data_IF_326211236162
#
_entry.id   IF_326211236162
#
_cell.length_a   1.000
_cell.length_b   1.000
_cell.length_c   1.000
_cell.angle_alpha   90.00
_cell.angle_beta   90.00
_cell.angle_gamma   90.00
#
_symmetry.space_group_name_H-M   'P 1'
#
loop_
_entity.id
_entity.type
_entity.pdbx_description
1 polymer ?
#
# COMPACT_ATOMS: atom_id res chain seq x y z
N UNK A 1 -19.60 -10.72 24.41
CA UNK A 1 -18.39 -10.63 25.08
C UNK A 1 -17.70 -10.69 23.52
N UNK A 2 -17.16 -9.18 23.64
CA UNK A 2 -16.17 -8.52 22.10
C UNK A 2 -14.75 -9.02 22.19
N UNK A 3 -14.17 -9.89 21.30
CA UNK A 3 -13.19 -10.45 21.41
C UNK A 3 -12.28 -9.20 21.68
N UNK A 4 -11.22 -9.42 22.79
CA UNK A 4 -9.97 -8.54 22.96
C UNK A 4 -8.79 -9.16 21.48
N UNK A 5 -9.46 -8.32 20.57
CA UNK A 5 -8.22 -7.53 19.43
C UNK A 5 -7.15 -6.95 19.77
N UNK A 6 -5.93 -7.51 19.56
CA UNK A 6 -5.26 -6.46 19.76
C UNK A 6 -5.04 -5.33 18.37
N UNK A 7 -5.77 -4.32 19.20
CA UNK A 7 -5.92 -3.55 17.90
C UNK A 7 -4.56 -2.32 17.31
N UNK A 8 -3.62 -2.94 18.19
CA UNK A 8 -2.29 -1.75 17.73
C UNK A 8 -1.89 -1.67 16.69
N UNK A 9 -1.72 -2.95 15.94
CA UNK A 9 -1.04 -3.35 14.44
C UNK A 9 -1.53 -2.32 13.51
N UNK A 10 -3.46 -2.56 13.69
CA UNK A 10 -4.62 -1.36 12.73
C UNK A 10 -3.94 -0.15 12.49
N UNK A 11 -3.75 0.23 13.77
CA UNK A 11 -4.07 1.96 13.68
C UNK A 11 -2.47 2.65 13.27
N UNK A 12 -1.41 1.56 12.69
CA UNK A 12 -0.46 2.09 12.11
C UNK A 12 -0.20 2.70 10.61
N UNK A 13 -1.54 1.27 9.76
CA UNK A 13 -1.28 1.22 8.46
C UNK A 13 -2.31 2.31 7.97
N UNK A 14 -3.30 3.04 8.28
CA UNK A 14 -3.98 3.68 7.80
C UNK A 14 -2.76 4.88 7.50
N UNK A 15 -2.01 5.54 8.33
CA UNK A 15 -1.21 6.88 8.04
C UNK A 15 -0.92 6.88 6.86
N UNK A 16 -0.21 5.79 6.47
CA UNK A 16 0.68 5.90 5.23
C UNK A 16 -0.31 5.87 3.75
N UNK A 17 -1.19 5.78 4.05
CA UNK A 17 -2.25 5.69 2.76
C UNK A 17 -2.61 7.50 2.82
N UNK A 18 -2.78 7.92 3.97
CA UNK A 18 -3.00 9.07 3.88
C UNK A 18 -2.00 9.83 3.67
N UNK A 19 -0.97 9.94 4.05
CA UNK A 19 0.57 10.71 3.27
C UNK A 19 0.67 10.55 2.04
N UNK A 20 -0.07 9.19 1.44
CA UNK A 20 0.07 9.31 -0.40
C UNK A 20 -0.64 10.27 -0.82
N UNK A 21 -2.07 10.31 -0.48
CA UNK A 21 -3.11 10.96 -0.57
C UNK A 21 -2.61 12.27 -0.56
N UNK A 22 -2.09 13.21 0.47
CA UNK A 22 -1.61 14.46 0.88
C UNK A 22 -0.50 14.84 0.03
N UNK A 23 0.81 13.95 -0.37
CA UNK A 23 2.00 14.26 -1.44
C UNK A 23 1.19 14.16 -2.69
N UNK A 24 0.81 13.29 -3.25
CA UNK A 24 0.41 12.94 -4.79
C UNK A 24 -0.41 14.17 -5.72
N UNK A 25 -1.88 14.00 -4.77
CA UNK A 25 -2.98 15.23 -5.82
C UNK A 25 -3.03 16.35 -4.98
N UNK A 26 -1.94 16.46 -4.35
CA UNK A 26 -2.53 18.52 -3.51
C UNK A 26 -3.39 18.71 -3.34
N UNK A 27 -3.94 17.89 -2.81
CA UNK A 27 -5.67 18.06 -2.40
C UNK A 27 -5.83 18.60 -0.43
N UNK A 28 -6.54 19.90 -0.46
CA UNK A 28 -7.04 20.35 0.59
C UNK A 28 -6.97 18.86 1.97
N UNK A 29 -6.46 19.06 2.80
CA UNK A 29 -6.60 18.14 4.02
C UNK A 29 -8.73 17.87 4.50
N UNK A 30 -9.37 19.00 4.11
CA UNK A 30 -10.52 19.09 3.94
C UNK A 30 -11.47 18.18 3.19
N UNK A 31 -10.95 18.31 2.25
CA UNK A 31 -10.92 17.03 1.71
C UNK A 31 -10.93 15.55 1.44
N UNK A 32 -9.39 15.50 2.15
CA UNK A 32 -8.93 14.15 2.41
C UNK A 32 -9.36 13.69 3.89
N UNK A 33 -9.88 14.26 4.63
CA UNK A 33 -10.83 14.19 5.79
C UNK A 33 -11.93 13.86 5.25
N UNK A 34 -13.20 14.91 4.52
CA UNK A 34 -14.47 14.24 4.38
C UNK A 34 -14.68 13.32 3.60
N UNK A 35 -13.93 12.92 2.67
CA UNK A 35 -13.76 12.46 1.02
C UNK A 35 -13.40 10.79 1.14
N UNK A 36 -11.87 11.09 1.81
CA UNK A 36 -10.81 9.46 1.60
C UNK A 36 -11.06 8.97 2.82
N UNK A 37 -10.44 9.53 4.37
CA UNK A 37 -10.56 8.67 5.00
C UNK A 37 -11.54 8.27 5.50
N UNK A 38 -13.08 8.16 5.32
CA UNK A 38 -14.26 7.69 5.59
C UNK A 38 -14.32 5.91 4.73
N UNK A 39 -13.66 5.72 3.43
CA UNK A 39 -13.47 5.35 2.84
C UNK A 39 -12.32 4.03 3.38
N UNK A 40 -11.28 5.01 3.77
CA UNK A 40 -9.96 4.34 4.09
C UNK A 40 -9.91 3.74 5.13
N UNK A 41 -10.60 3.97 6.26
CA UNK A 41 -11.52 3.12 7.63
C UNK A 41 -12.72 1.89 7.68
N UNK A 42 -13.59 2.58 6.18
CA UNK A 42 -14.80 1.36 6.03
C UNK A 42 -14.37 0.51 5.55
N UNK A 43 -13.51 0.19 4.42
CA UNK A 43 -13.11 -0.64 3.69
C UNK A 43 -12.25 -1.61 4.64
N UNK A 44 -11.72 -1.69 5.58
CA UNK A 44 -11.04 -2.79 6.72
C UNK A 44 -12.20 -2.98 6.86
N UNK A 45 -12.57 -2.79 7.72
CA UNK A 45 -14.07 -2.87 9.08
C UNK A 45 -14.91 -3.92 7.68
N UNK A 46 -15.91 -3.64 6.44
CA UNK A 46 -16.45 -3.67 5.81
C UNK A 46 -16.05 -5.64 5.39
N UNK A 47 -14.34 -5.37 5.17
CA UNK A 47 -13.65 -6.69 4.88
C UNK A 47 -13.38 -7.50 6.06
N UNK A 48 -13.35 -7.20 7.08
CA UNK A 48 -13.13 -8.21 8.66
C UNK A 48 -14.74 -8.11 8.77
N UNK A 49 -15.63 -7.92 8.66
CA UNK A 49 -16.81 -8.10 8.50
C UNK A 49 -17.52 -9.45 7.86
N UNK A 50 -17.14 -8.97 6.64
CA UNK A 50 -17.61 -10.35 5.52
C UNK A 50 -16.56 -11.61 6.16
N UNK A 51 -15.65 -11.32 6.25
CA UNK A 51 -14.44 -12.34 6.92
C UNK A 51 -14.97 -13.26 8.22
N UNK A 52 -15.47 -12.43 8.72
CA UNK A 52 -15.93 -12.70 10.38
C UNK A 52 -16.84 -13.44 10.14
N UNK A 53 -18.40 -13.03 9.42
CA UNK A 53 -19.37 -13.78 8.72
C UNK A 53 -19.06 -15.11 8.28
N UNK A 54 -18.26 -15.13 7.19
CA UNK A 54 -17.83 -15.62 6.62
C UNK A 54 -17.68 -17.70 7.34
N UNK A 55 -16.71 -17.07 8.11
CA UNK A 55 -15.88 -17.93 8.98
C UNK A 55 -17.18 -18.55 10.03
N UNK A 56 -17.92 -17.94 10.37
CA UNK A 56 -19.12 -18.08 11.70
C UNK A 56 -19.89 -18.89 10.41
N UNK A 57 -20.39 -18.87 9.50
CA UNK A 57 -21.51 -19.56 8.47
C UNK A 57 -20.45 -20.92 7.72
N UNK A 58 -19.83 -21.11 7.66
CA UNK A 58 -18.91 -22.12 7.54
C UNK A 58 -18.25 -23.28 8.64
N UNK A 59 -19.04 -23.08 9.89
CA UNK A 59 -18.60 -23.55 11.16
C UNK A 59 -17.16 -24.11 11.38
N UNK A 60 -15.94 -23.13 11.26
CA UNK A 60 -14.88 -23.28 11.51
C UNK A 60 -14.19 -22.65 12.43
N UNK A 61 -15.22 -22.08 13.36
CA UNK A 61 -14.97 -21.46 14.43
C UNK A 61 -15.43 -22.35 15.65
N UNK A 62 -14.42 -22.61 16.76
CA UNK A 62 -14.68 -23.62 17.70
C UNK A 62 -14.87 -23.15 18.96
N UNK A 63 -15.52 -23.27 19.93
CA UNK A 63 -15.00 -22.55 21.24
C UNK A 63 -14.12 -22.39 21.66
N UNK A 64 -13.11 -22.14 22.40
CA UNK A 64 -12.03 -21.79 22.97
C UNK A 64 -12.45 -22.48 24.43
N UNK A 65 -11.34 -22.53 25.18
CA UNK A 65 -10.95 -22.55 26.95
C UNK A 65 -11.23 -21.23 26.84
N UNK A 66 -11.58 -20.19 28.08
CA UNK A 66 -11.70 -19.16 28.25
C UNK A 66 -12.40 -18.09 27.89
N UNK A 67 -13.60 -18.45 27.06
CA UNK A 67 -14.79 -17.79 26.56
C UNK A 67 -14.03 -16.95 25.18
N UNK A 68 -12.78 -17.14 24.60
CA UNK A 68 -12.73 -17.23 23.23
C UNK A 68 -13.07 -18.16 22.26
N UNK A 69 -13.33 -17.73 20.86
CA UNK A 69 -13.37 -18.35 19.82
C UNK A 69 -12.26 -18.88 18.91
N UNK A 70 -11.91 -19.44 18.85
CA UNK A 70 -10.56 -20.30 17.95
C UNK A 70 -10.96 -20.92 16.77
N UNK A 71 -10.14 -20.44 15.88
CA UNK A 71 -9.84 -21.18 14.21
C UNK A 71 -8.79 -22.44 14.26
N UNK A 72 -8.57 -23.15 15.99
CA UNK A 72 -8.12 -24.20 16.35
C UNK A 72 -8.67 -25.33 15.60
N UNK A 73 -7.80 -26.32 14.86
CA UNK A 73 -8.19 -27.37 14.73
C UNK A 73 -8.51 -28.29 16.35
N UNK A 74 -9.85 -28.12 16.53
CA UNK A 74 -9.88 -29.27 17.76
C UNK A 74 -10.79 -30.27 17.32
N UNK A 75 -10.27 -31.24 17.71
CA UNK A 75 -10.39 -32.93 17.40
C UNK A 75 -11.05 -33.12 18.90
N UNK A 76 -12.62 -33.36 19.11
CA UNK A 76 -12.92 -33.37 20.20
C UNK A 76 -13.00 -34.94 20.69
N UNK A 77 -12.41 -35.37 22.00
CA UNK A 77 -12.06 -36.65 22.24
C UNK A 77 -13.02 -37.66 21.67
N UNK A 78 -14.32 -38.00 21.25
CA UNK A 78 -15.01 -38.25 20.66
C UNK A 78 -14.67 -38.86 19.53
N UNK A 79 -13.98 -37.83 18.98
CA UNK A 79 -13.56 -38.26 17.06
C UNK A 79 -12.20 -38.62 17.52
N UNK A 80 -11.53 -38.90 18.46
CA UNK A 80 -9.63 -39.35 18.62
C UNK A 80 -10.27 -40.84 18.43
N UNK A 81 -11.03 -41.60 18.82
CA UNK A 81 -11.10 -43.18 18.93
C UNK A 81 -11.75 -43.81 17.69
N UNK A 82 -12.33 -43.13 16.84
CA UNK A 82 -13.04 -43.52 15.83
C UNK A 82 -11.97 -44.61 15.12
N UNK A 83 -10.41 -44.52 14.85
CA UNK A 83 -9.69 -44.96 14.27
C UNK A 83 -9.32 -46.44 14.74
N UNK A 84 -9.86 -46.38 16.45
CA UNK A 84 -9.78 -47.79 16.87
C UNK A 84 -11.13 -48.75 17.18
N UNK A 85 -12.12 -48.44 16.10
CA UNK A 85 -13.35 -49.16 16.17
C UNK A 85 -14.50 -49.10 17.31
N UNK A 86 -14.01 -47.97 18.33
CA UNK A 86 -15.20 -47.90 19.28
C UNK A 86 -16.03 -46.84 19.35
N UNK A 87 -17.08 -47.14 18.99
CA UNK A 87 -17.96 -45.51 18.67
C UNK A 87 -18.58 -45.31 20.65
N UNK A 88 -17.98 -44.33 21.47
CA UNK A 88 -18.66 -44.01 22.47
C UNK A 88 -20.33 -43.61 22.08
N UNK A 89 -21.31 -44.28 22.26
CA UNK A 89 -22.63 -43.38 22.17
C UNK A 89 -22.73 -42.70 22.95
N UNK A 90 -22.43 -41.60 23.18
CA UNK A 90 -22.94 -40.77 23.93
C UNK A 90 -23.50 -39.10 22.79
N UNK A 91 -24.03 -38.32 23.68
CA UNK A 91 -24.88 -37.47 22.90
C UNK A 91 -24.01 -36.02 22.57
N UNK A 92 -22.67 -36.53 21.48
CA UNK A 92 -22.35 -35.29 21.47
C UNK A 92 -22.83 -34.49 19.91
N UNK A 93 -23.33 -33.32 20.09
CA UNK A 93 -23.84 -32.33 19.22
C UNK A 93 -23.29 -32.14 18.63
N UNK A 94 -21.38 -32.46 18.92
CA UNK A 94 -20.20 -31.44 17.84
C UNK A 94 -19.95 -32.49 17.15
N UNK A 95 -20.12 -32.10 15.30
CA UNK A 95 -20.03 -32.84 14.43
C UNK A 95 -18.57 -33.09 14.58
N UNK A 96 -17.36 -34.24 14.01
CA UNK A 96 -16.18 -34.65 13.61
C UNK A 96 -15.94 -33.38 12.67
N UNK A 97 -14.90 -33.10 12.44
CA UNK A 97 -14.03 -32.21 11.47
C UNK A 97 -14.67 -30.96 11.43
N UNK A 98 -15.32 -30.07 12.27
CA UNK A 98 -15.53 -29.12 12.62
C UNK A 98 -14.21 -28.57 12.75
N UNK A 99 -13.74 -26.97 12.30
CA UNK A 99 -12.76 -26.29 12.19
C UNK A 99 -11.81 -26.80 11.24
N UNK A 100 -12.25 -27.87 10.82
CA UNK A 100 -11.27 -28.77 9.25
C UNK A 100 -10.52 -27.58 8.44
N UNK A 101 -9.59 -26.70 7.92
CA UNK A 101 -9.02 -26.09 7.33
C UNK A 101 -9.46 -24.30 8.05
N UNK A 102 -9.68 -24.22 9.06
CA UNK A 102 -10.31 -23.34 9.68
C UNK A 102 -8.85 -22.16 10.13
N UNK A 103 -7.70 -22.89 10.55
CA UNK A 103 -6.47 -22.30 10.62
C UNK A 103 -5.91 -21.79 9.30
N UNK A 104 -5.66 -23.08 8.29
CA UNK A 104 -5.14 -22.80 7.11
C UNK A 104 -5.61 -21.72 6.38
N UNK A 105 -7.35 -21.24 6.08
CA UNK A 105 -8.02 -20.30 5.53
C UNK A 105 -7.40 -19.08 6.40
N UNK A 106 -7.30 -18.90 8.04
CA UNK A 106 -7.49 -17.94 9.26
C UNK A 106 -5.75 -17.30 9.18
N UNK A 107 -5.11 -18.39 8.35
CA UNK A 107 -3.45 -18.25 8.58
C UNK A 107 -2.87 -17.59 7.03
N UNK A 108 -3.45 -18.30 6.21
CA UNK A 108 -3.32 -17.37 4.11
C UNK A 108 -4.11 -16.00 4.85
N UNK A 109 -5.16 -16.09 4.78
CA UNK A 109 -6.01 -14.73 4.77
C UNK A 109 -5.45 -13.78 5.39
N UNK A 110 -4.93 -14.22 7.05
CA UNK A 110 -4.77 -13.31 8.06
C UNK A 110 -3.25 -12.68 7.24
N UNK A 111 -2.04 -13.75 6.87
CA UNK A 111 -0.78 -13.07 6.50
C UNK A 111 -0.89 -12.21 5.42
N UNK A 112 -2.21 -12.73 4.18
CA UNK A 112 -1.96 -12.20 3.16
C UNK A 112 -2.54 -10.62 3.34
N UNK A 113 -3.71 -10.42 3.75
CA UNK A 113 -4.00 -9.15 4.40
C UNK A 113 -3.21 -8.29 5.72
N UNK A 114 -2.46 -8.76 6.57
CA UNK A 114 -1.63 -8.02 7.60
C UNK A 114 -0.54 -7.80 7.18
N UNK A 115 0.36 -8.71 5.86
CA UNK A 115 1.44 -8.55 5.86
C UNK A 115 1.74 -8.23 4.25
N UNK A 116 1.14 -9.29 3.65
CA UNK A 116 1.31 -8.66 1.85
C UNK A 116 0.59 -7.52 1.26
N UNK A 117 -0.54 -7.48 1.69
CA UNK A 117 -1.28 -6.27 1.46
C UNK A 117 -0.48 -4.62 1.15
N UNK A 118 -0.01 -4.95 2.94
CA UNK A 118 0.67 -3.20 3.18
C UNK A 118 1.61 -3.72 2.49
N UNK A 119 2.17 -4.41 2.47
CA UNK A 119 4.17 -4.53 1.94
C UNK A 119 4.14 -3.57 0.33
N UNK A 120 3.36 -4.45 -0.59
CA UNK A 120 2.54 -3.90 -1.66
C UNK A 120 2.16 -3.15 -1.97
N UNK A 121 1.19 -2.42 -1.18
CA UNK A 121 0.67 -0.95 -1.24
C UNK A 121 2.02 -0.03 -0.80
N UNK A 122 2.94 0.12 0.52
CA UNK A 122 4.12 0.16 0.82
C UNK A 122 5.31 0.07 -0.22
N UNK A 123 5.42 -0.57 -1.56
CA UNK A 123 6.18 -0.36 -2.19
C UNK A 123 5.72 0.23 -3.63
N UNK A 124 4.25 0.21 -3.88
CA UNK A 124 3.51 0.94 -5.05
C UNK A 124 3.50 2.38 -4.72
N UNK A 125 3.27 2.42 -3.10
CA UNK A 125 3.56 3.94 -2.80
C UNK A 125 4.92 4.65 -3.13
N UNK A 126 6.16 3.76 -2.61
CA UNK A 126 7.44 4.35 -2.22
C UNK A 126 7.86 4.40 -4.05
N UNK A 127 7.46 3.75 -5.36
CA UNK A 127 7.64 3.68 -6.29
C UNK A 127 6.93 4.61 -6.88
N UNK A 128 5.99 5.37 -6.89
CA UNK A 128 4.89 6.43 -7.48
C UNK A 128 5.97 7.72 -6.44
N UNK A 129 5.80 7.90 -5.20
CA UNK A 129 7.00 8.76 -4.60
C UNK A 129 8.09 9.01 -5.76
N UNK A 130 9.20 7.92 -5.26
CA UNK A 130 10.59 7.93 -6.59
C UNK A 130 10.31 8.60 -7.46
N UNK A 131 9.44 8.08 -8.26
CA UNK A 131 9.07 8.71 -9.93
C UNK A 131 8.64 9.90 -9.86
N UNK A 132 8.30 10.55 -8.81
CA UNK A 132 7.17 12.29 -8.62
C UNK A 132 8.89 13.07 -8.27
N UNK A 133 9.42 12.64 -7.25
CA UNK A 133 11.14 13.42 -7.02
C UNK A 133 11.71 13.14 -8.47
N UNK A 134 11.80 11.77 -9.24
CA UNK A 134 13.06 11.96 -9.52
C UNK A 134 12.12 12.65 -11.28
N UNK A 135 11.05 13.05 -11.32
CA UNK A 135 11.06 13.72 -12.63
C UNK A 135 10.99 15.53 -11.80
N UNK A 136 10.71 15.67 -10.99
CA UNK A 136 11.18 17.05 -9.86
C UNK A 136 12.65 17.23 -10.12
N UNK A 137 13.28 16.67 -9.44
CA UNK A 137 15.18 16.95 -9.62
C UNK A 137 15.18 17.40 -11.32
N UNK A 138 14.97 16.28 -12.12
CA UNK A 138 14.86 16.16 -13.40
C UNK A 138 14.88 18.06 -13.93
N UNK A 139 13.66 18.11 -13.53
CA UNK A 139 12.78 19.43 -13.84
C UNK A 139 14.18 20.69 -13.32
N UNK A 140 14.67 20.45 -11.90
CA UNK A 140 15.03 21.67 -11.52
C UNK A 140 16.67 21.79 -11.99
N UNK A 141 17.34 20.14 -12.37
CA UNK A 141 18.55 20.41 -12.91
C UNK A 141 18.35 21.18 -14.37
N UNK A 142 17.50 21.78 -15.18
CA UNK A 142 17.46 22.00 -16.52
C UNK A 142 17.13 23.40 -15.97
N UNK A 143 16.66 23.69 -14.67
CA UNK A 143 16.97 25.36 -14.12
C UNK A 143 18.34 25.22 -13.79
N UNK A 144 19.21 24.51 -13.38
CA UNK A 144 20.39 24.48 -12.24
C UNK A 144 21.74 25.71 -12.22
N UNK A 145 22.00 26.46 -12.06
CA UNK A 145 23.14 27.20 -12.08
C UNK A 145 24.12 26.43 -13.45
N UNK A 146 24.04 25.32 -13.61
CA UNK A 146 24.92 24.89 -14.61
C UNK A 146 23.96 24.75 -16.31
N UNK A 147 23.04 24.70 -16.29
CA UNK A 147 22.21 25.24 -17.33
C UNK A 147 21.64 26.96 -18.01
N UNK A 148 21.94 27.91 -16.77
CA UNK A 148 21.98 28.84 -17.18
C UNK A 148 23.43 29.51 -17.67
N UNK A 149 24.53 29.00 -16.89
CA UNK A 149 25.68 29.34 -17.07
C UNK A 149 26.21 28.36 -18.97
N UNK A 150 25.63 27.58 -19.62
CA UNK A 150 25.91 27.02 -20.27
C UNK A 150 24.84 28.06 -21.29
N UNK A 151 23.82 28.30 -21.24
CA UNK A 151 22.92 29.50 -21.75
C UNK A 151 23.58 30.64 -22.04
N UNK A 152 24.12 31.38 -21.04
CA UNK A 152 25.22 32.82 -21.39
C UNK A 152 26.20 32.39 -22.39
N UNK A 153 26.89 31.08 -22.02
CA UNK A 153 28.31 30.56 -23.07
C UNK A 153 27.80 30.58 -24.29
N UNK A 154 26.79 29.93 -24.72
CA UNK A 154 26.07 29.96 -26.17
C UNK A 154 25.67 31.01 -26.43
N UNK A 155 25.27 32.13 -25.72
CA UNK A 155 24.81 33.70 -26.13
C UNK A 155 26.08 34.28 -26.40
N UNK A 156 27.03 34.58 -24.99
CA UNK A 156 28.31 35.20 -25.91
C UNK A 156 28.54 34.83 -27.32
N UNK A 157 28.91 33.26 -27.31
CA UNK A 157 28.92 33.06 -28.40
C UNK A 157 29.14 33.86 -29.96
N UNK A 158 27.14 33.27 -29.69
CA UNK A 158 25.95 34.12 -30.81
C UNK A 158 26.84 35.47 -31.24
N UNK A 159 27.11 36.23 -29.90
CA UNK A 159 27.05 37.86 -30.37
C UNK A 159 28.66 38.17 -30.96
N UNK A 160 29.53 37.28 -30.00
CA UNK A 160 30.82 37.52 -30.77
C UNK A 160 30.88 36.87 -32.20
N UNK A 161 30.11 35.98 -32.70
CA UNK A 161 29.83 36.07 -34.05
C UNK A 161 29.67 36.61 -34.96
N UNK A 162 28.29 37.24 -35.13
CA UNK A 162 27.49 38.41 -35.22
C UNK A 162 28.32 39.66 -35.29
N UNK A 163 28.94 40.34 -34.43
CA UNK A 163 30.23 40.98 -34.58
C UNK A 163 31.02 40.72 -35.37
N UNK A 164 31.74 39.91 -35.58
CA UNK A 164 32.62 39.42 -36.57
C UNK A 164 32.21 39.53 -38.11
N UNK A 165 30.88 39.27 -37.86
CA UNK A 165 30.47 38.98 -39.10
C UNK A 165 30.10 40.89 -39.55
N UNK A 166 29.30 41.36 -39.10
CA UNK A 166 29.23 43.10 -39.53
C UNK A 166 30.33 43.76 -39.38
N UNK A 167 31.69 43.29 -38.67
CA UNK A 167 33.04 44.14 -39.67
C UNK A 167 33.26 43.61 -40.66
N UNK A 168 33.28 42.48 -40.71
CA UNK A 168 33.29 41.96 -42.17
C UNK A 168 33.01 42.68 -43.46
N UNK A 169 31.87 42.98 -42.84
CA UNK A 169 30.72 43.30 -44.01
C UNK A 169 30.58 44.85 -44.07
N UNK A 170 31.21 45.61 -42.93
CA UNK A 170 31.90 47.02 -43.29
C UNK A 170 33.09 47.16 -44.33
N UNK A 171 34.11 46.94 -43.56
CA UNK A 171 35.69 46.43 -44.45
C UNK A 171 35.18 45.86 -46.06
N UNK A 172 34.49 45.19 -46.31
CA UNK A 172 33.98 44.61 -47.82
C UNK A 172 33.70 45.75 -48.48
N UNK A 173 32.59 47.18 -47.82
CA UNK A 173 32.48 47.57 -48.64
C UNK A 173 33.46 49.28 -48.64
N UNK A 174 34.68 49.17 -47.94
CA UNK A 174 35.31 50.17 -47.85
C UNK A 174 36.51 49.72 -48.86
N UNK A 175 36.54 48.29 -49.10
CA UNK A 175 37.11 47.93 -50.34
C UNK A 175 36.61 48.16 -52.19
N UNK A 176 35.37 48.55 -52.43
CA UNK A 176 34.78 48.65 -53.16
C UNK A 176 34.72 50.08 -53.82
N UNK A 177 35.26 51.24 -53.21
CA UNK A 177 34.80 52.67 -53.22
C UNK A 177 36.21 53.11 -53.29
#
# INVERSE_FOLDING_TARGET
>A
MIPNFNTVPFHMKVSIQYYLAVIKYEKSDDYIRTKIEPFLHAAPLIIATIHCVYMMASGRINAGSLGSCSASIHSPPHCREVENNFVVEGVFEIPCGRGHLGFEVYFVVGIFMTIACPAIIMIIALAIIYRDVRQTEKKMSEYGVGSLRKKLQVSTKMEEKETRQRQKQSVGIFMTI
#
